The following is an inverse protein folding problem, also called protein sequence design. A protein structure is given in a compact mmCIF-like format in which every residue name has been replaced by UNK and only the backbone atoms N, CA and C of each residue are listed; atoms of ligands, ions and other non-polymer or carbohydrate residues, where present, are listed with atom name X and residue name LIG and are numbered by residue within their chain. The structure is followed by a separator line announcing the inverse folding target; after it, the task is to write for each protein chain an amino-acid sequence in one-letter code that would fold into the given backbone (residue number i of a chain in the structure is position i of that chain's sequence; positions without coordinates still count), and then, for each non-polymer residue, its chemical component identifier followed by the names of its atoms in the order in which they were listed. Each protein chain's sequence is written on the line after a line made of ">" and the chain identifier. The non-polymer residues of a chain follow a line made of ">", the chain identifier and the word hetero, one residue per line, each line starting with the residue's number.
data_IF_100024773745
#
_entry.id   IF_100024773745
#
_cell.length_a   1.000
_cell.length_b   1.000
_cell.length_c   1.000
_cell.angle_alpha   90.00
_cell.angle_beta   90.00
_cell.angle_gamma   90.00
#
_symmetry.space_group_name_H-M   'P 1'
#
loop_
_entity.id
_entity.type
_entity.pdbx_description
1 polymer ?
#
# COMPACT_ATOMS: atom_id res chain seq x y z
N UNK A 1 -3.03 14.65 12.81
CA UNK A 1 -3.04 12.72 12.23
C UNK A 1 -4.35 12.68 11.37
N UNK A 2 -3.97 12.42 9.70
CA UNK A 2 -4.91 12.22 8.59
C UNK A 2 -5.92 10.81 9.36
N UNK A 3 -7.05 10.98 9.04
CA UNK A 3 -8.19 10.20 9.13
C UNK A 3 -7.84 8.67 8.04
N UNK A 4 -8.24 7.67 8.40
CA UNK A 4 -8.36 6.77 7.81
C UNK A 4 -9.98 5.98 7.57
N UNK A 5 -10.16 5.78 6.40
CA UNK A 5 -11.22 5.27 6.02
C UNK A 5 -11.27 3.96 5.84
N UNK A 6 -12.33 3.12 6.11
CA UNK A 6 -12.01 1.58 5.58
C UNK A 6 -13.65 1.43 5.70
N UNK A 7 -13.68 0.89 4.41
CA UNK A 7 -15.13 0.72 3.50
C UNK A 7 -15.96 -0.39 4.24
N UNK A 8 -17.22 -0.41 4.56
CA UNK A 8 -17.59 -1.75 5.51
C UNK A 8 -17.74 -2.66 4.64
N UNK A 9 -18.14 -2.12 3.23
CA UNK A 9 -18.03 -3.27 2.20
C UNK A 9 -16.57 -4.23 2.09
N UNK A 10 -15.84 -3.73 2.72
CA UNK A 10 -14.43 -4.53 2.89
C UNK A 10 -14.88 -5.99 3.52
N UNK A 11 -15.93 -6.08 4.05
CA UNK A 11 -16.55 -7.27 4.68
C UNK A 11 -17.32 -8.93 3.68
N UNK A 12 -17.49 -7.92 2.51
CA UNK A 12 -18.33 -8.62 1.68
C UNK A 12 -17.87 -8.59 0.01
N UNK A 13 -15.83 -8.48 0.37
CA UNK A 13 -15.40 -8.36 -1.18
C UNK A 13 -14.85 -9.97 -0.48
N UNK A 14 -14.83 -10.64 -1.83
CA UNK A 14 -15.21 -12.33 -1.40
C UNK A 14 -13.26 -12.67 -1.10
N UNK A 15 -11.97 -12.02 -1.77
CA UNK A 15 -11.34 -12.02 -1.32
C UNK A 15 -10.87 -11.95 0.34
N UNK A 16 -11.15 -10.92 1.20
CA UNK A 16 -11.18 -10.72 2.10
C UNK A 16 -11.74 -11.39 2.66
N UNK A 17 -13.51 -12.08 2.49
CA UNK A 17 -13.65 -12.69 3.51
C UNK A 17 -13.15 -14.42 3.61
N UNK A 18 -12.32 -14.72 2.53
CA UNK A 18 -11.80 -16.23 2.39
C UNK A 18 -10.29 -16.27 2.96
N UNK A 19 -10.07 -14.53 3.82
CA UNK A 19 -8.80 -14.33 4.66
C UNK A 19 -8.58 -15.00 6.37
N UNK A 20 -8.14 -15.63 6.67
CA UNK A 20 -7.90 -15.94 8.21
C UNK A 20 -7.76 -14.80 8.91
N UNK A 21 -7.96 -14.98 10.51
CA UNK A 21 -7.76 -13.84 11.12
C UNK A 21 -6.35 -13.03 11.94
N UNK A 22 -5.61 -14.09 11.32
CA UNK A 22 -4.10 -13.15 10.42
C UNK A 22 -3.82 -12.60 9.77
N UNK A 23 -4.28 -12.83 8.98
CA UNK A 23 -4.03 -11.95 7.36
C UNK A 23 -5.27 -11.14 7.07
N UNK A 24 -6.27 -10.84 8.26
CA UNK A 24 -7.48 -9.83 8.08
C UNK A 24 -6.23 -9.08 9.26
N UNK A 25 -6.18 -8.98 9.84
CA UNK A 25 -5.14 -8.45 11.39
C UNK A 25 -4.62 -7.83 10.37
N UNK A 26 -3.29 -8.34 9.84
CA UNK A 26 -2.30 -7.74 8.79
C UNK A 26 -2.76 -6.64 8.18
N UNK A 27 -4.17 -7.26 7.19
CA UNK A 27 -3.74 -6.06 6.23
C UNK A 27 -4.56 -5.13 6.58
N UNK A 28 -5.00 -4.91 7.78
CA UNK A 28 -6.20 -3.95 8.32
C UNK A 28 -4.98 -2.94 9.22
N UNK A 29 -3.77 -3.55 9.99
CA UNK A 29 -2.25 -3.21 10.24
C UNK A 29 -1.93 -2.15 9.24
N UNK A 30 -1.60 -2.87 8.03
CA UNK A 30 -0.76 -2.47 6.77
C UNK A 30 -2.07 -0.89 6.40
N UNK A 31 -3.50 -0.73 6.54
CA UNK A 31 -4.25 0.48 6.57
C UNK A 31 -4.08 1.20 7.08
N UNK A 32 -3.92 0.73 8.31
CA UNK A 32 -3.98 1.83 9.86
C UNK A 32 -2.88 2.28 10.71
N UNK A 33 -2.11 1.59 10.71
CA UNK A 33 -0.69 2.28 11.15
C UNK A 33 -0.58 3.77 10.83
N UNK A 34 0.61 3.93 11.83
CA UNK A 34 1.06 5.63 12.03
C UNK A 34 2.04 5.89 10.86
N UNK A 35 2.54 4.98 10.48
CA UNK A 35 3.26 5.38 9.37
C UNK A 35 2.39 5.20 8.00
N UNK A 36 2.01 4.70 7.59
CA UNK A 36 0.46 4.81 6.32
C UNK A 36 0.27 5.80 5.97
N UNK A 37 1.13 6.57 5.27
CA UNK A 37 1.23 7.92 4.36
C UNK A 37 -0.22 8.24 3.51
N UNK A 38 -0.40 9.27 2.78
CA UNK A 38 -1.32 9.81 2.25
C UNK A 38 -0.92 8.98 0.78
N UNK A 39 -0.08 8.07 0.31
CA UNK A 39 -0.12 7.56 -1.09
C UNK A 39 0.05 6.26 -1.20
N UNK A 40 -0.01 5.39 0.42
CA UNK A 40 -0.49 4.32 0.38
C UNK A 40 1.26 3.36 0.49
N UNK A 41 2.12 3.87 0.32
CA UNK A 41 3.19 3.85 0.05
C UNK A 41 5.12 4.39 1.33
N UNK A 42 4.99 3.08 2.26
CA UNK A 42 5.53 3.72 3.01
C UNK A 42 6.66 2.65 3.81
N UNK A 43 7.47 3.10 4.54
CA UNK A 43 8.57 2.21 4.84
C UNK A 43 8.25 1.80 6.61
N UNK A 44 7.87 0.57 6.55
CA UNK A 44 7.97 -0.17 8.09
C UNK A 44 8.58 -1.67 7.92
N UNK A 45 9.57 -1.42 9.20
CA UNK A 45 10.40 -2.93 9.13
C UNK A 45 8.98 -4.24 9.58
N UNK A 46 9.45 -5.66 9.09
CA UNK A 46 8.99 -6.66 9.82
C UNK A 46 8.58 -6.66 11.21
N UNK A 47 10.00 -6.41 11.71
CA UNK A 47 10.06 -6.34 13.63
C UNK A 47 9.14 -5.31 13.88
N UNK A 48 8.78 -4.39 13.39
CA UNK A 48 7.65 -3.53 14.12
C UNK A 48 6.22 -3.91 13.51
N UNK A 49 6.27 -4.39 12.59
CA UNK A 49 4.67 -5.47 12.09
C UNK A 49 4.65 -6.21 13.29
N UNK A 50 5.20 -6.93 13.38
CA UNK A 50 5.83 -8.09 14.19
C UNK A 50 5.16 -7.89 16.00
N UNK A 51 5.79 -6.70 16.42
CA UNK A 51 5.72 -6.04 17.37
C UNK A 51 3.67 -5.52 17.36
N UNK A 52 3.58 -5.01 16.62
CA UNK A 52 2.54 -3.79 16.70
C UNK A 52 1.23 -5.50 16.80
N UNK A 53 1.47 -6.46 16.08
CA UNK A 53 0.30 -6.85 15.55
C UNK A 53 0.42 -8.26 16.50
N UNK A 54 1.64 -8.75 16.97
CA UNK A 54 1.78 -9.90 17.63
C UNK A 54 1.99 -10.92 16.65
N UNK A 55 2.23 -10.74 15.48
CA UNK A 55 2.46 -11.87 14.63
C UNK A 55 3.64 -11.98 14.42
N UNK A 56 3.96 -13.45 14.26
CA UNK A 56 4.99 -13.64 14.09
C UNK A 56 5.52 -13.62 12.77
N UNK A 57 7.18 -13.33 12.37
CA UNK A 57 7.78 -13.07 11.29
C UNK A 57 7.31 -13.49 9.70
N UNK A 58 7.40 -15.24 10.32
CA UNK A 58 6.60 -16.42 9.46
C UNK A 58 5.35 -15.76 9.09
N UNK A 59 4.71 -15.57 9.87
CA UNK A 59 3.48 -15.39 9.22
C UNK A 59 3.01 -14.08 8.55
N UNK A 60 3.77 -13.07 8.90
CA UNK A 60 3.60 -11.59 8.08
C UNK A 60 4.33 -12.00 6.82
N UNK A 61 5.23 -12.79 6.39
CA UNK A 61 5.85 -12.89 5.48
C UNK A 61 4.76 -13.64 4.46
N UNK A 62 4.33 -14.88 4.79
CA UNK A 62 2.96 -15.73 3.86
C UNK A 62 1.80 -14.83 3.90
N UNK A 63 1.70 -14.16 4.98
CA UNK A 63 0.95 -13.17 4.60
C UNK A 63 0.92 -11.94 3.39
N UNK A 64 1.92 -11.24 3.16
CA UNK A 64 2.51 -10.87 2.01
C UNK A 64 2.57 -11.64 0.87
N UNK A 65 2.81 -13.06 1.05
CA UNK A 65 3.16 -13.69 -0.19
C UNK A 65 1.62 -13.68 -0.54
N UNK A 66 0.22 -14.08 0.20
CA UNK A 66 -0.77 -14.25 -0.15
C UNK A 66 -1.36 -12.59 -0.85
N UNK A 67 -0.73 -12.14 -0.48
CA UNK A 67 -1.53 -10.38 -0.41
C UNK A 67 -0.67 -9.96 -2.13
N UNK A 68 0.08 -10.40 -2.25
CA UNK A 68 1.10 -10.02 -3.45
C UNK A 68 0.28 -10.62 -4.59
N UNK A 69 0.14 -12.28 -4.44
CA UNK A 69 -0.80 -12.91 -5.46
C UNK A 69 -1.86 -12.65 -6.00
N UNK A 70 -2.71 -12.03 -4.84
CA UNK A 70 -4.26 -11.57 -4.98
C UNK A 70 -4.10 -9.81 -5.51
N UNK A 71 -2.27 -9.40 -5.75
CA UNK A 71 -2.34 -7.93 -6.39
C UNK A 71 -3.10 -7.40 -5.00
N UNK A 72 -2.77 -7.32 -3.73
CA UNK A 72 -3.57 -6.48 -3.02
C UNK A 72 -2.59 -5.61 -1.84
N UNK A 73 -1.27 -5.76 -1.53
CA UNK A 73 -0.44 -5.62 -1.10
C UNK A 73 0.92 -6.19 -1.40
N UNK A 74 2.36 -5.00 -1.34
CA UNK A 74 3.18 -5.81 -1.36
C UNK A 74 4.84 -5.39 -0.48
N UNK A 75 5.39 -5.95 -0.11
CA UNK A 75 6.59 -5.73 0.63
C UNK A 75 7.79 -5.81 -0.09
N UNK A 76 8.44 -4.59 -0.32
CA UNK A 76 9.79 -4.69 -0.93
C UNK A 76 10.59 -5.38 0.38
N UNK A 77 12.31 -5.30 -0.75
CA UNK A 77 13.42 -5.59 -0.39
C UNK A 77 14.02 -4.60 0.76
N UNK A 78 13.71 -3.40 0.20
CA UNK A 78 14.17 -2.00 0.41
C UNK A 78 13.38 -1.60 2.30
N UNK A 79 12.50 -2.31 2.85
CA UNK A 79 11.21 -2.19 4.14
C UNK A 79 10.07 -1.68 3.58
N UNK A 80 10.08 -1.12 1.97
CA UNK A 80 8.54 -0.70 1.80
C UNK A 80 7.06 -1.22 1.84
N UNK A 81 6.08 -0.90 2.57
CA UNK A 81 5.09 -1.44 2.09
C UNK A 81 4.49 -0.75 1.25
N UNK A 82 3.72 -1.31 -0.18
CA UNK A 82 2.94 -0.39 -1.08
C UNK A 82 1.61 -1.19 -0.97
N UNK A 83 0.54 -0.23 -0.94
CA UNK A 83 -1.23 -0.58 -0.89
C UNK A 83 -1.52 -0.50 -2.26
N UNK A 84 -1.72 -1.36 -2.95
CA UNK A 84 -2.82 -1.38 -4.43
C UNK A 84 -4.00 -0.68 -4.29
N UNK A 85 -4.30 -0.05 -5.28
CA UNK A 85 -5.91 0.81 -5.08
C UNK A 85 -6.12 1.73 -3.70
N UNK A 86 -5.00 1.97 -2.56
CA UNK A 86 -5.51 2.71 -1.53
C UNK A 86 -5.67 3.98 -1.88
N UNK A 87 -5.62 5.00 -3.04
CA UNK A 87 -6.07 5.74 -2.81
C UNK A 87 -7.57 6.31 -3.18
N UNK A 88 -8.28 4.62 -4.09
CA UNK A 88 -9.16 4.73 -4.36
C UNK A 88 -10.72 4.47 -2.79
N UNK A 89 -9.77 4.03 -2.21
CA UNK A 89 -10.86 3.85 -0.68
C UNK A 89 -10.38 5.18 -0.01
N UNK A 90 -9.80 6.17 -0.77
CA UNK A 90 -9.88 7.24 0.69
C UNK A 90 -9.94 8.82 0.12
N UNK A 91 -10.61 9.16 1.43
CA UNK A 91 -11.15 10.36 0.70
C UNK A 91 -10.30 11.89 0.81
N UNK A 92 -9.61 12.18 -0.36
CA UNK A 92 -8.74 13.31 0.04
C UNK A 92 -9.23 15.13 -0.61
N UNK A 93 -8.85 15.98 0.24
CA UNK A 93 -9.29 16.69 0.27
C UNK A 93 -7.61 17.68 -0.64
N UNK A 94 -7.40 18.80 -0.91
CA UNK A 94 -6.84 19.91 -1.47
C UNK A 94 -5.24 19.05 -1.26
N UNK A 95 -5.11 19.25 0.27
CA UNK A 95 -4.00 19.55 1.00
C UNK A 95 -3.24 17.80 1.20
N UNK A 96 -4.08 16.79 0.74
CA UNK A 96 -4.11 15.56 1.19
C UNK A 96 -3.38 15.24 -0.04
N UNK A 97 -3.75 15.54 -1.50
CA UNK A 97 -3.75 15.15 -3.06
C UNK A 97 -2.11 15.91 -3.13
N UNK A 98 -1.52 16.91 -2.43
CA UNK A 98 -1.14 17.84 -2.44
C UNK A 98 0.51 16.86 -2.05
N UNK A 99 0.13 16.54 -0.45
CA UNK A 99 0.81 15.39 0.27
C UNK A 99 1.44 14.38 -0.65
N UNK A 100 0.24 13.79 -0.91
CA UNK A 100 0.44 12.07 -1.96
C UNK A 100 1.50 12.29 -2.98
N UNK A 101 1.41 13.93 -3.78
CA UNK A 101 2.20 13.84 -4.76
C UNK A 101 3.69 14.30 -4.55
N UNK A 102 3.69 14.46 -3.47
CA UNK A 102 5.03 15.22 -3.06
C UNK A 102 5.74 14.06 -2.26
N UNK A 103 4.99 13.03 -1.47
CA UNK A 103 5.24 12.02 -1.44
C UNK A 103 6.05 10.99 -2.42
N UNK A 104 5.42 11.23 -3.67
CA UNK A 104 5.20 10.19 -4.10
C UNK A 104 6.69 10.67 -5.16
N UNK A 105 7.05 12.26 -5.52
CA UNK A 105 8.17 12.79 -6.21
C UNK A 105 9.36 11.98 -4.92
N UNK A 106 9.46 11.93 -3.60
CA UNK A 106 10.71 11.79 -3.03
C UNK A 106 10.78 10.16 -2.54
N UNK A 107 9.84 9.13 -3.51
CA UNK A 107 9.60 7.67 -3.65
C UNK A 107 11.29 7.39 -4.17
N UNK A 108 12.16 6.41 -3.81
CA UNK A 108 13.09 5.54 -4.21
C UNK A 108 12.43 5.01 -5.79
N UNK A 109 13.46 5.44 -6.82
CA UNK A 109 13.36 5.31 -8.78
C UNK A 109 12.54 3.87 -8.41
N UNK A 110 13.15 2.88 -7.53
CA UNK A 110 12.55 1.34 -7.34
C UNK A 110 11.06 1.25 -7.11
N UNK A 111 10.30 2.33 -6.80
CA UNK A 111 8.82 2.64 -6.00
C UNK A 111 7.96 3.50 -7.20
N UNK A 112 8.67 3.96 -8.29
CA UNK A 112 8.28 4.90 -9.17
C UNK A 112 7.51 4.49 -10.41
N UNK A 113 6.38 4.98 -10.73
CA UNK A 113 5.71 4.15 -11.41
C UNK A 113 6.25 4.87 -13.15
N UNK A 114 6.74 3.48 -13.52
CA UNK A 114 7.74 3.68 -14.98
C UNK A 114 6.58 4.72 -16.01
N UNK A 115 7.38 5.20 -16.53
CA UNK A 115 6.68 6.67 -17.69
C UNK A 115 5.48 7.50 -17.10
N UNK A 116 5.07 7.67 -15.77
CA UNK A 116 4.48 8.46 -15.28
C UNK A 116 5.20 9.89 -14.86
N UNK A 117 4.83 10.88 -16.17
CA UNK A 117 5.29 12.07 -16.04
C UNK A 117 4.59 13.15 -15.21
N UNK A 118 4.62 13.84 -14.17
CA UNK A 118 3.94 14.63 -13.28
C UNK A 118 4.24 15.84 -13.90
N UNK A 119 5.02 16.16 -15.04
CA UNK A 119 5.68 17.54 -14.74
C UNK A 119 4.40 18.18 -15.95
N UNK A 120 3.99 19.84 -15.31
CA UNK A 120 3.35 20.36 -15.95
C UNK A 120 1.88 19.82 -15.83
N UNK A 121 1.29 19.04 -14.93
CA UNK A 121 -0.03 18.58 -14.49
C UNK A 121 -0.95 19.65 -13.75
N UNK A 122 -1.66 19.81 -13.37
CA UNK A 122 -2.68 20.35 -12.06
C UNK A 122 -2.70 19.50 -11.05
N UNK A 123 -2.89 20.00 -10.37
CA UNK A 123 -2.95 19.06 -8.65
C UNK A 123 -4.04 17.57 -9.15
N UNK A 124 -5.01 18.40 -9.88
CA UNK A 124 -6.02 17.24 -10.07
C UNK A 124 -5.54 16.03 -11.01
N UNK A 125 -5.27 16.47 -12.02
CA UNK A 125 -4.59 15.67 -13.22
C UNK A 125 -3.09 14.68 -12.31
N UNK A 126 -2.82 15.39 -12.06
CA UNK A 126 -1.58 14.57 -10.98
C UNK A 126 -1.63 13.55 -10.57
N UNK A 127 -2.51 14.18 -9.48
CA UNK A 127 -3.50 13.18 -8.48
C UNK A 127 -4.19 12.10 -9.13
N UNK A 128 -5.02 12.15 -10.18
CA UNK A 128 -5.51 11.53 -10.89
C UNK A 128 -4.46 9.97 -11.57
N UNK A 129 -3.27 10.82 -12.43
CA UNK A 129 -2.40 9.91 -12.97
C UNK A 129 -2.14 9.21 -11.88
N UNK A 130 -1.86 9.27 -10.52
CA UNK A 130 -1.21 8.73 -9.30
C UNK A 130 -2.33 7.60 -9.17
N UNK A 131 -3.59 7.78 -9.40
CA UNK A 131 -4.70 6.78 -9.37
C UNK A 131 -4.96 5.95 -10.05
N UNK A 132 -4.68 6.06 -11.22
CA UNK A 132 -4.82 5.42 -12.23
C UNK A 132 -3.53 4.44 -12.41
N UNK A 133 -2.26 5.16 -12.22
CA UNK A 133 -1.31 4.62 -12.46
C UNK A 133 -0.93 3.18 -10.89
N UNK A 134 -1.51 3.31 -10.13
CA UNK A 134 -1.03 2.60 -8.75
C UNK A 134 -2.47 1.52 -9.17
N UNK A 135 -3.40 1.97 -9.92
CA UNK A 135 -4.63 0.90 -9.95
C UNK A 135 -3.96 0.06 -10.95
N UNK A 136 -2.95 0.45 -12.22
CA UNK A 136 -3.10 -0.53 -13.20
C UNK A 136 -1.48 -1.45 -12.84
N UNK A 137 -0.87 -0.91 -11.57
CA UNK A 137 0.68 -1.50 -11.42
C UNK A 137 0.29 -3.00 -11.13
N UNK A 138 1.11 -3.53 -11.99
CA UNK A 138 1.63 -4.83 -11.62
C UNK A 138 3.09 -4.99 -10.82
N UNK A 139 3.54 -5.02 -9.91
CA UNK A 139 4.52 -5.48 -9.36
C UNK A 139 5.20 -6.30 -10.35
N UNK A 140 6.19 -6.33 -11.08
CA UNK A 140 7.03 -7.35 -11.99
C UNK A 140 7.52 -8.06 -10.84
N UNK A 141 7.88 -9.51 -10.89
CA UNK A 141 7.62 -10.54 -9.96
C UNK A 141 9.24 -10.38 -9.31
N UNK A 142 8.90 -10.27 -7.75
CA UNK A 142 10.16 -9.92 -7.11
C UNK A 142 9.65 -11.67 -6.99
N UNK A 143 11.28 -12.17 -7.10
CA UNK A 143 11.70 -13.26 -6.36
C UNK A 143 12.52 -12.98 -5.65
N UNK A 144 11.44 -13.79 -4.74
CA UNK A 144 12.24 -14.14 -3.17
C UNK A 144 12.77 -15.46 -3.13
N UNK A 145 14.27 -15.22 -3.36
CA UNK A 145 15.20 -15.86 -2.98
C UNK A 145 15.21 -15.98 -1.67
N UNK A 146 15.01 -17.17 -1.28
CA UNK A 146 14.69 -17.42 0.26
C UNK A 146 16.29 -18.31 0.40
N UNK A 147 16.69 -18.47 0.61
CA UNK A 147 18.34 -18.89 1.15
C UNK A 147 17.80 -19.82 2.53
#
# INVERSE_FOLDING_TARGET
>A
MPKRYIESSIWADSWFENLDSSDKLLFFYLLTNDRTNMLGIYEVSMKKISFDTGLTTKAICKGFEGFAKASKAFYTDENYVVLKNFLKHQRFNANMKKSALAIYKDLPNSLKIKDLKLSNLTLEQGFESLCQGFGIFNLIEVEVEIE
#
